data_IF_465912777159
#
_entry.id   IF_465912777159
#
_cell.length_a   1.000
_cell.length_b   1.000
_cell.length_c   1.000
_cell.angle_alpha   90.00
_cell.angle_beta   90.00
_cell.angle_gamma   90.00
#
_symmetry.space_group_name_H-M   'P 1'
#
loop_
_entity.id
_entity.type
_entity.pdbx_description
1 polymer ?
#
# COMPACT_ATOMS: atom_id res chain seq x y z
N UNK A 1 -11.78 -15.10 -7.01
CA UNK A 1 -13.11 -14.22 -7.45
C UNK A 1 -12.99 -13.16 -7.55
N UNK A 2 -13.81 -13.18 -8.80
CA UNK A 2 -13.50 -11.27 -9.44
C UNK A 2 -14.25 -10.40 -8.95
N UNK A 3 -14.12 -9.61 -7.97
CA UNK A 3 -14.47 -8.39 -7.39
C UNK A 3 -16.05 -8.49 -8.14
N UNK A 4 -17.16 -8.64 -8.33
CA UNK A 4 -18.35 -7.58 -8.76
C UNK A 4 -19.09 -7.27 -7.53
N UNK A 5 -18.41 -6.63 -6.53
CA UNK A 5 -19.48 -6.27 -5.26
C UNK A 5 -19.01 -4.88 -4.39
N UNK A 6 -18.24 -4.39 -5.73
CA UNK A 6 -17.54 -2.65 -4.47
C UNK A 6 -18.51 -1.14 -4.42
N UNK A 7 -19.99 -2.03 -4.60
CA UNK A 7 -21.18 -0.80 -4.48
C UNK A 7 -21.86 -0.39 -3.04
N UNK A 8 -20.65 -0.06 -2.22
CA UNK A 8 -21.36 -0.11 -0.88
C UNK A 8 -21.02 1.74 -0.85
N UNK A 9 -21.92 2.45 -1.27
CA UNK A 9 -21.48 3.92 -0.91
C UNK A 9 -22.14 4.68 -0.11
N UNK A 10 -21.24 5.73 0.31
CA UNK A 10 -21.69 6.79 1.82
C UNK A 10 -22.14 7.65 0.90
N UNK A 11 -22.60 8.68 1.30
CA UNK A 11 -23.00 9.55 1.29
C UNK A 11 -22.47 10.96 1.93
N UNK A 12 -21.58 11.96 1.70
CA UNK A 12 -20.27 12.41 2.59
C UNK A 12 -20.70 13.88 2.68
N UNK A 13 -21.10 15.03 3.48
CA UNK A 13 -21.45 16.41 3.13
C UNK A 13 -19.64 17.35 3.43
N UNK A 14 -19.55 17.64 2.27
CA UNK A 14 -18.38 18.53 2.44
C UNK A 14 -19.02 20.14 3.02
N UNK A 15 -19.89 20.00 3.02
CA UNK A 15 -20.42 21.56 3.77
C UNK A 15 -20.30 21.95 4.89
N UNK A 16 -19.44 22.71 5.76
CA UNK A 16 -18.61 22.70 7.00
C UNK A 16 -17.43 22.62 7.19
N UNK A 17 -16.96 21.73 6.50
CA UNK A 17 -15.32 20.90 6.21
C UNK A 17 -14.38 22.01 5.19
N UNK A 18 -14.51 23.02 5.19
CA UNK A 18 -13.45 23.72 4.73
C UNK A 18 -12.61 24.30 5.87
N UNK A 19 -11.51 24.19 5.37
CA UNK A 19 -10.34 25.00 6.28
C UNK A 19 -9.58 25.79 5.18
N UNK A 20 -9.06 27.31 6.27
CA UNK A 20 -8.06 27.79 5.66
C UNK A 20 -7.10 27.69 5.91
N UNK A 21 -6.31 26.39 6.86
CA UNK A 21 -4.99 26.09 6.83
C UNK A 21 -4.84 24.73 5.82
N UNK A 22 -4.10 24.56 5.20
CA UNK A 22 -3.98 23.12 4.53
C UNK A 22 -2.84 22.48 5.42
N UNK A 23 -3.50 20.76 5.84
CA UNK A 23 -2.79 20.33 6.82
C UNK A 23 -1.48 19.88 5.82
N UNK A 24 -0.04 19.67 7.04
CA UNK A 24 0.65 18.92 5.84
C UNK A 24 0.52 17.31 5.77
N UNK A 25 1.14 17.01 4.92
CA UNK A 25 0.86 15.40 4.52
C UNK A 25 2.36 14.62 4.85
N UNK A 26 2.35 14.29 6.22
CA UNK A 26 3.53 13.70 6.62
C UNK A 26 2.96 12.24 7.50
N UNK A 27 1.66 12.04 7.59
CA UNK A 27 1.40 11.06 8.12
C UNK A 27 1.32 11.58 10.27
N UNK A 28 1.51 12.57 10.09
CA UNK A 28 1.13 13.59 11.84
C UNK A 28 0.18 14.03 12.04
N UNK A 29 -0.99 13.73 12.91
CA UNK A 29 -2.46 14.32 12.99
C UNK A 29 -1.86 15.90 13.75
N UNK A 30 -1.98 16.47 13.25
CA UNK A 30 -2.09 17.86 13.34
C UNK A 30 -3.13 18.61 14.42
N UNK A 31 -3.55 19.25 14.94
CA UNK A 31 -4.26 19.98 16.15
C UNK A 31 -5.96 20.22 15.55
N UNK A 32 -5.57 20.77 14.29
CA UNK A 32 -6.75 21.53 13.49
C UNK A 32 -7.72 20.08 13.23
N UNK A 33 -6.93 18.73 13.07
CA UNK A 33 -8.48 17.74 12.73
C UNK A 33 -9.46 17.35 13.73
N UNK A 34 -8.83 18.06 15.07
CA UNK A 34 -9.79 18.02 16.60
C UNK A 34 -11.41 18.89 16.75
N UNK A 35 -10.54 19.79 15.38
CA UNK A 35 -11.79 20.87 15.21
C UNK A 35 -13.36 20.49 14.30
N UNK A 36 -13.09 19.35 13.41
CA UNK A 36 -14.06 18.83 12.54
C UNK A 36 -14.68 17.55 12.72
N UNK A 37 -15.47 17.16 12.37
CA UNK A 37 -16.67 16.24 12.99
C UNK A 37 -15.56 14.81 12.17
N UNK A 38 -15.42 13.84 13.15
CA UNK A 38 -15.23 11.97 13.17
C UNK A 38 -16.10 11.47 12.49
N UNK A 39 -15.77 10.80 11.57
CA UNK A 39 -16.93 9.29 10.70
C UNK A 39 -16.59 7.82 11.12
N UNK A 40 -17.09 7.35 11.59
CA UNK A 40 -16.69 6.11 11.46
C UNK A 40 -16.88 5.51 10.11
N UNK A 41 -15.66 4.80 9.52
CA UNK A 41 -15.55 3.61 8.73
C UNK A 41 -15.81 1.82 9.00
N UNK A 42 -17.24 1.55 9.10
CA UNK A 42 -17.72 1.16 9.77
C UNK A 42 -17.87 -0.53 8.25
N UNK A 43 -18.08 -0.07 7.26
CA UNK A 43 -18.50 -1.18 6.01
C UNK A 43 -17.77 -2.04 5.89
N UNK A 44 -17.79 -3.49 6.31
CA UNK A 44 -16.79 -4.85 5.82
C UNK A 44 -17.45 -5.08 4.24
N UNK A 45 -16.05 -4.50 3.02
CA UNK A 45 -16.41 -5.17 1.64
C UNK A 45 -15.50 -6.39 2.09
N UNK A 46 -14.30 -6.69 2.60
CA UNK A 46 -14.09 -8.13 2.11
C UNK A 46 -13.44 -8.34 4.11
N UNK A 47 -13.81 -10.21 4.02
CA UNK A 47 -13.10 -10.64 5.02
C UNK A 47 -14.27 -10.62 6.16
N UNK A 48 -13.52 -10.70 7.67
CA UNK A 48 -14.96 -10.92 8.59
C UNK A 48 -13.41 -9.65 9.99
N UNK A 49 -14.80 -8.85 10.56
CA UNK A 49 -13.42 -8.38 11.79
C UNK A 49 -14.20 -9.02 12.80
N UNK A 50 -13.43 -9.31 13.22
CA UNK A 50 -13.91 -10.08 15.18
C UNK A 50 -14.29 -9.01 15.86
N UNK A 51 -13.82 -7.49 16.21
CA UNK A 51 -14.18 -6.53 17.19
C UNK A 51 -13.55 -5.46 17.02
N UNK A 52 -13.97 -4.55 17.56
CA UNK A 52 -12.80 -3.35 17.25
C UNK A 52 -11.27 -3.01 18.26
N UNK A 53 -11.39 -4.12 18.68
CA UNK A 53 -9.79 -4.27 19.27
C UNK A 53 -9.35 -4.70 17.70
N UNK A 54 -9.71 -5.74 17.05
CA UNK A 54 -9.03 -6.69 16.13
C UNK A 54 -8.86 -5.82 14.74
N UNK A 55 -10.05 -5.15 14.42
CA UNK A 55 -9.96 -3.86 13.57
C UNK A 55 -10.82 -2.96 13.62
N UNK A 56 -10.41 -1.81 13.68
CA UNK A 56 -11.56 -0.33 13.72
C UNK A 56 -10.82 0.60 12.98
N UNK A 57 -11.81 1.49 11.96
CA UNK A 57 -11.27 2.89 11.66
C UNK A 57 -12.16 3.92 12.04
N UNK A 58 -11.60 5.25 11.81
CA UNK A 58 -11.91 6.46 11.67
C UNK A 58 -11.96 7.60 10.93
N UNK A 59 -12.13 8.15 10.31
CA UNK A 59 -11.81 9.20 9.74
C UNK A 59 -12.20 10.52 9.40
N UNK A 60 -11.44 11.71 9.14
CA UNK A 60 -12.01 13.12 9.22
C UNK A 60 -11.56 13.52 7.75
N UNK A 61 -12.31 14.84 7.27
CA UNK A 61 -12.07 14.99 6.04
C UNK A 61 -12.19 16.51 6.09
N UNK A 62 -11.54 17.24 5.26
CA UNK A 62 -11.64 18.53 5.56
C UNK A 62 -11.11 18.84 3.89
N UNK A 63 -11.39 20.27 3.43
CA UNK A 63 -11.01 20.80 2.36
C UNK A 63 -10.95 22.01 2.06
N UNK A 64 -9.80 22.76 0.88
CA UNK A 64 -9.76 23.93 0.83
C UNK A 64 -9.78 24.33 -0.60
N UNK A 65 -9.19 25.59 -1.26
CA UNK A 65 -9.45 25.73 -3.01
C UNK A 65 -9.06 24.28 -3.52
N UNK A 66 -8.13 23.97 -3.43
CA UNK A 66 -6.98 23.28 -4.14
C UNK A 66 -7.28 21.73 -3.84
N UNK A 67 -8.00 20.87 -2.40
CA UNK A 67 -7.55 20.00 -2.13
C UNK A 67 -8.31 19.43 -1.22
N UNK A 68 -9.10 17.94 -1.49
CA UNK A 68 -9.77 17.20 -0.40
C UNK A 68 -8.56 16.75 0.25
N UNK A 69 -8.21 16.52 1.78
CA UNK A 69 -7.65 15.46 2.62
C UNK A 69 -8.44 14.78 3.60
N UNK A 70 -8.00 13.66 3.59
CA UNK A 70 -8.53 12.98 4.67
C UNK A 70 -7.55 12.37 5.23
N UNK A 71 -7.96 12.37 6.69
CA UNK A 71 -7.48 11.75 7.92
C UNK A 71 -7.49 10.52 8.13
N UNK A 72 -6.98 9.17 7.91
CA UNK A 72 -7.64 7.83 8.93
C UNK A 72 -6.80 7.43 9.86
N UNK A 73 -7.57 7.25 11.01
CA UNK A 73 -7.20 6.94 12.54
C UNK A 73 -7.47 5.28 12.17
N UNK A 74 -6.52 4.42 12.39
CA UNK A 74 -7.02 3.11 11.90
C UNK A 74 -6.37 2.19 13.24
N UNK A 75 -7.47 1.24 14.20
CA UNK A 75 -6.30 0.48 15.03
C UNK A 75 -6.53 -0.64 14.32
N UNK A 76 -5.44 -1.40 14.70
CA UNK A 76 -5.55 -2.98 14.30
C UNK A 76 -4.76 -3.44 15.31
N UNK A 77 -5.31 -4.90 15.84
CA UNK A 77 -4.50 -5.77 16.77
C UNK A 77 -3.30 -6.42 16.49
N UNK A 78 -3.19 -6.26 15.08
CA UNK A 78 -1.69 -7.13 14.26
C UNK A 78 -1.79 -5.96 13.22
N UNK A 79 -0.46 -5.36 13.69
CA UNK A 79 0.10 -4.29 12.76
C UNK A 79 0.84 -5.33 11.51
N UNK A 80 -0.01 -5.65 10.60
CA UNK A 80 0.28 -6.62 9.66
C UNK A 80 1.20 -4.85 8.61
N UNK A 81 2.30 -4.52 8.50
CA UNK A 81 2.74 -3.97 7.54
C UNK A 81 1.91 -4.56 6.48
N UNK A 82 0.61 -3.86 5.80
CA UNK A 82 0.19 -4.22 4.39
C UNK A 82 0.84 -5.14 3.57
N UNK A 83 1.49 -6.10 3.62
CA UNK A 83 2.17 -7.15 2.89
C UNK A 83 1.53 -6.82 1.56
N UNK A 84 0.72 -6.59 1.08
CA UNK A 84 -0.14 -7.42 -0.17
C UNK A 84 0.93 -6.64 -1.50
N UNK A 85 1.72 -6.90 -0.97
CA UNK A 85 3.20 -7.26 -2.42
C UNK A 85 2.66 -8.56 -3.39
N UNK A 86 2.07 -8.71 -4.61
CA UNK A 86 2.05 -10.30 -5.23
C UNK A 86 3.30 -10.17 -5.89
N UNK A 87 3.79 -11.18 -6.86
CA UNK A 87 4.93 -11.69 -7.64
C UNK A 87 5.96 -10.84 -6.94
N UNK A 88 6.89 -11.33 -5.75
CA UNK A 88 7.54 -11.07 -5.19
C UNK A 88 8.94 -11.21 -4.71
N UNK A 89 10.33 -10.44 -5.01
CA UNK A 89 11.34 -11.24 -4.73
C UNK A 89 11.74 -10.95 -3.09
N UNK A 90 12.80 -11.63 -2.77
CA UNK A 90 13.46 -11.61 -1.55
C UNK A 90 14.90 -12.09 -1.88
N UNK A 91 15.98 -11.47 -1.27
CA UNK A 91 17.24 -11.61 -0.80
C UNK A 91 18.11 -11.97 0.56
N UNK A 92 18.38 -13.27 0.02
CA UNK A 92 18.73 -14.08 1.69
C UNK A 92 20.24 -13.65 1.38
N UNK A 93 20.63 -14.01 2.35
CA UNK A 93 22.38 -14.17 2.72
C UNK A 93 22.60 -15.85 2.78
N UNK A 94 23.87 -16.03 2.93
CA UNK A 94 24.43 -17.88 3.63
C UNK A 94 23.32 -18.06 4.93
N UNK A 95 23.03 -17.03 5.90
CA UNK A 95 22.56 -17.26 6.82
C UNK A 95 21.42 -17.47 6.90
N UNK A 96 21.10 -17.00 5.85
CA UNK A 96 19.22 -17.22 5.81
C UNK A 96 18.02 -15.80 6.25
N UNK A 97 19.08 -14.65 6.26
CA UNK A 97 18.53 -13.62 7.02
C UNK A 97 18.24 -12.75 5.40
N UNK A 98 16.78 -12.13 5.48
CA UNK A 98 16.22 -11.44 4.36
C UNK A 98 17.43 -10.01 4.64
N UNK A 99 18.06 -9.92 3.56
CA UNK A 99 18.71 -8.87 3.25
C UNK A 99 18.36 -7.48 2.30
N UNK A 100 17.51 -8.04 1.60
CA UNK A 100 16.33 -7.35 0.50
C UNK A 100 15.16 -8.03 0.36
N UNK A 101 14.26 -7.48 0.61
CA UNK A 101 12.77 -7.33 0.44
C UNK A 101 12.19 -6.23 -0.43
N UNK A 102 10.76 -6.14 -1.30
CA UNK A 102 10.13 -4.83 -1.43
C UNK A 102 9.24 -4.71 -0.85
N UNK A 103 8.63 -3.40 -0.10
CA UNK A 103 8.08 -2.87 0.89
C UNK A 103 7.09 -1.82 -0.29
N UNK A 104 5.43 -2.11 0.12
CA UNK A 104 4.70 -1.16 -0.27
C UNK A 104 4.62 0.40 0.00
N UNK A 105 5.37 0.64 0.89
CA UNK A 105 5.95 2.60 0.79
C UNK A 105 7.22 3.11 0.18
N UNK A 106 7.71 1.86 -0.05
CA UNK A 106 9.36 1.92 -0.89
C UNK A 106 9.36 1.20 -2.49
N UNK A 107 7.58 1.26 -2.60
CA UNK A 107 7.56 0.62 -4.38
C UNK A 107 6.23 1.87 -4.75
N UNK A 108 6.62 2.16 -6.33
CA UNK A 108 5.66 2.79 -6.52
C UNK A 108 4.87 2.19 -7.81
N UNK A 109 3.58 2.85 -8.19
CA UNK A 109 2.69 2.16 -9.23
C UNK A 109 3.52 1.85 -10.66
N UNK A 110 3.53 0.75 -10.88
CA UNK A 110 4.34 0.04 -12.36
C UNK A 110 3.01 0.43 -13.94
N UNK A 111 2.36 1.01 -13.50
CA UNK A 111 1.03 1.09 -14.81
C UNK A 111 0.27 0.24 -14.96
N UNK A 112 -1.01 0.56 -15.40
CA UNK A 112 -2.24 -1.05 -15.41
C UNK A 112 -2.87 -1.11 -13.98
N UNK A 113 -3.34 -2.52 -13.76
CA UNK A 113 -4.05 -2.64 -12.68
C UNK A 113 -3.17 -2.26 -11.55
N UNK A 114 -3.85 -1.95 -10.45
CA UNK A 114 -3.82 -1.25 -8.96
C UNK A 114 -2.79 -2.41 -8.24
N UNK A 115 -2.65 -3.16 -8.47
CA UNK A 115 -1.45 -4.14 -7.80
C UNK A 115 -0.51 -4.16 -8.43
N UNK A 116 -0.10 -3.71 -9.36
CA UNK A 116 1.17 -3.31 -10.27
C UNK A 116 2.03 -2.40 -9.68
N UNK A 117 3.25 -3.27 -8.99
CA UNK A 117 4.31 -2.41 -8.00
C UNK A 117 5.59 -2.84 -8.42
N UNK A 118 6.53 -1.90 -8.90
CA UNK A 118 8.08 -1.61 -8.79
C UNK A 118 8.90 -1.07 -7.61
N UNK A 119 9.90 -1.92 -7.34
CA UNK A 119 11.26 -1.22 -6.92
C UNK A 119 12.50 -1.37 -7.59
N UNK A 120 13.37 -0.21 -7.45
CA UNK A 120 14.32 -0.06 -8.02
C UNK A 120 15.00 -0.03 -6.84
N UNK A 121 16.20 -0.61 -5.69
CA UNK A 121 16.86 -0.21 -5.04
C UNK A 121 18.80 -0.77 -5.88
N UNK A 122 19.33 0.23 -4.56
CA UNK A 122 21.09 -0.08 -4.97
C UNK A 122 21.66 -0.97 -3.42
N UNK A 123 22.24 -2.34 -3.33
CA UNK A 123 22.67 -2.76 -2.46
C UNK A 123 23.95 -2.56 -2.27
N UNK A 124 25.01 -2.17 -1.09
CA UNK A 124 26.16 -2.71 -0.71
C UNK A 124 25.82 -4.16 0.08
N UNK A 125 26.92 -5.28 -0.71
CA UNK A 125 26.67 -6.49 -0.10
C UNK A 125 28.15 -6.83 -0.24
N UNK A 126 28.25 -7.47 1.31
CA UNK A 126 29.42 -7.96 1.23
C UNK A 126 29.71 -9.31 0.51
N UNK A 127 31.31 -9.94 0.11
CA UNK A 127 31.78 -10.72 -0.53
C UNK A 127 31.13 -12.00 0.32
N UNK A 128 30.48 -13.14 -0.27
CA UNK A 128 29.37 -13.95 -0.05
C UNK A 128 28.73 -14.68 -0.92
N UNK A 129 28.23 -15.33 -0.88
CA UNK A 129 26.60 -16.38 -0.99
C UNK A 129 25.47 -15.71 -1.08
N UNK A 130 24.47 -15.34 -1.50
CA UNK A 130 23.02 -15.00 -1.73
C UNK A 130 22.53 -15.96 -2.19
N UNK A 131 21.20 -16.13 -2.04
CA UNK A 131 19.72 -16.77 -2.68
C UNK A 131 18.42 -15.58 -3.02
N UNK A 132 18.83 -15.78 -3.85
CA UNK A 132 17.38 -14.37 -4.43
C UNK A 132 16.26 -15.92 -4.77
N UNK A 133 14.74 -15.66 -3.93
CA UNK A 133 13.75 -16.16 -3.99
C UNK A 133 12.70 -15.36 -4.51
N UNK A 134 12.06 -15.61 -5.61
CA UNK A 134 10.88 -15.14 -5.94
C UNK A 134 9.65 -16.01 -6.00
N UNK A 135 8.67 -15.28 -5.20
CA UNK A 135 7.39 -16.14 -4.86
C UNK A 135 6.28 -15.57 -5.37
N UNK A 136 5.50 -16.11 -6.09
CA UNK A 136 4.39 -15.88 -7.81
C UNK A 136 3.04 -16.75 -6.78
N UNK A 137 2.10 -16.21 -7.44
CA UNK A 137 0.72 -17.08 -7.39
C UNK A 137 0.47 -17.30 -9.16
N UNK A 138 -0.89 -18.01 -9.16
CA UNK A 138 -0.89 -18.78 -10.24
C UNK A 138 -1.28 -17.40 -11.40
N UNK A 139 -1.75 -16.36 -11.05
CA UNK A 139 -2.20 -15.40 -12.12
C UNK A 139 -1.50 -14.28 -12.00
N UNK A 140 -1.78 -12.75 -13.39
CA UNK A 140 -0.66 -11.86 -13.49
C UNK A 140 0.41 -12.08 -13.83
N UNK A 141 1.05 -13.09 -15.03
CA UNK A 141 2.44 -12.95 -14.82
C UNK A 141 2.92 -12.66 -16.72
N UNK A 142 3.90 -12.26 -17.34
CA UNK A 142 4.14 -11.83 -18.65
C UNK A 142 4.11 -12.79 -19.53
N UNK A 143 3.18 -12.28 -20.28
CA UNK A 143 2.50 -13.57 -21.55
C UNK A 143 1.10 -13.40 -21.26
N UNK A 144 0.54 -13.43 -19.92
CA UNK A 144 -0.89 -13.89 -19.52
C UNK A 144 -1.20 -13.20 -18.00
N UNK A 145 -1.19 -11.90 -18.26
CA UNK A 145 -2.06 -11.39 -17.44
C UNK A 145 -3.55 -11.09 -17.24
N UNK A 146 -3.81 -11.02 -15.87
CA UNK A 146 -5.46 -11.12 -15.30
C UNK A 146 -5.82 -10.13 -15.35
N UNK A 147 -5.26 -8.96 -15.81
CA UNK A 147 -5.92 -7.30 -15.49
C UNK A 147 -4.86 -6.82 -16.27
N UNK A 148 -4.86 -5.46 -16.43
CA UNK A 148 -4.31 -4.80 -17.01
C UNK A 148 -3.00 -4.83 -16.95
N UNK A 149 -1.65 -4.76 -17.48
CA UNK A 149 -0.52 -4.93 -17.29
C UNK A 149 0.43 -3.86 -16.85
N UNK A 150 1.68 -4.48 -16.72
CA UNK A 150 2.56 -2.91 -16.11
C UNK A 150 2.78 -2.41 -17.50
N UNK A 151 3.04 -0.80 -17.50
CA UNK A 151 4.24 0.00 -18.57
C UNK A 151 5.22 -0.74 -19.35
N UNK A 152 5.91 -1.12 -18.32
CA UNK A 152 6.95 -2.59 -18.88
C UNK A 152 6.73 -3.84 -18.83
N UNK A 153 6.07 -4.51 -19.67
CA UNK A 153 5.83 -5.88 -20.03
C UNK A 153 6.77 -6.79 -19.07
N UNK A 154 6.98 -6.46 -18.34
CA UNK A 154 7.59 -7.70 -17.18
C UNK A 154 7.17 -7.84 -15.69
N UNK A 155 7.30 -9.29 -15.23
CA UNK A 155 6.84 -9.29 -13.62
C UNK A 155 8.29 -10.09 -13.44
N UNK A 156 9.22 -9.60 -12.55
CA UNK A 156 10.06 -11.06 -12.23
C UNK A 156 11.29 -9.53 -11.41
N UNK A 157 11.96 -10.50 -11.14
CA UNK A 157 13.51 -9.13 -10.59
C UNK A 157 14.85 -9.25 -10.90
N UNK A 158 15.21 -8.36 -11.47
CA UNK A 158 16.92 -8.01 -12.28
C UNK A 158 17.70 -7.63 -11.06
N UNK A 159 18.80 -7.91 -11.31
CA UNK A 159 20.10 -8.10 -10.88
C UNK A 159 21.25 -7.89 -11.90
N UNK A 160 21.90 -5.99 -11.64
CA UNK A 160 22.78 -5.65 -12.28
C UNK A 160 23.51 -5.96 -11.44
N UNK A 161 25.18 -6.14 -11.73
CA UNK A 161 26.61 -5.46 -11.28
C UNK A 161 26.74 -3.81 -11.15
N UNK A 162 26.68 -3.10 -10.31
CA UNK A 162 26.92 -2.10 -10.75
C UNK A 162 28.77 -1.41 -10.80
N UNK A 163 28.74 -1.23 -12.35
CA UNK A 163 30.54 -0.80 -11.95
C UNK A 163 31.26 0.10 -10.98
N UNK A 164 31.98 -0.17 -10.40
CA UNK A 164 32.26 0.98 -9.04
C UNK A 164 33.33 1.83 -9.91
#
# INVERSE_FOLDING_TARGET
EIYQGSEKHGQMPLKGLETICSPRIDGVAEKLWGEFPEFSLDNVIIGKIRDSSDLSANFRMIWDEYALYVLIDVKDDIKKMAEVLFDRAELRDSSGNIVWRPYLGKTFHAGGALKNRREEDTLSLNAGYYTLRYLTDESHSHGHWDDVPPTEDFSGVKIYLLEP
#
